data_IF_093410547539
#
_entry.id   IF_093410547539
#
_cell.length_a   1.000
_cell.length_b   1.000
_cell.length_c   1.000
_cell.angle_alpha   90.00
_cell.angle_beta   90.00
_cell.angle_gamma   90.00
#
_symmetry.space_group_name_H-M   'P 1'
#
loop_
_entity.id
_entity.type
_entity.pdbx_description
1 polymer ?
#
# COMPACT_ATOMS: atom_id res chain seq x y z
N UNK A 1 -4.65 -12.09 15.90
CA UNK A 1 -3.49 -12.27 14.86
C UNK A 1 -2.85 -13.42 14.71
N UNK A 2 -2.13 -13.20 15.79
CA UNK A 2 -0.91 -13.88 16.51
C UNK A 2 -1.20 -15.68 16.45
N UNK A 3 -2.25 -15.58 16.79
CA UNK A 3 -2.80 -17.16 17.22
C UNK A 3 -3.75 -17.61 16.11
N UNK A 4 -3.83 -17.13 14.84
CA UNK A 4 -4.60 -17.27 13.60
C UNK A 4 -5.87 -17.86 13.95
N UNK A 5 -6.45 -17.08 15.23
CA UNK A 5 -7.94 -17.29 15.44
C UNK A 5 -8.70 -16.11 15.36
N UNK A 6 -10.25 -16.31 15.82
CA UNK A 6 -11.47 -15.31 15.89
C UNK A 6 -10.57 -14.86 17.29
N UNK A 7 -10.98 -13.79 17.37
CA UNK A 7 -11.30 -13.04 18.86
C UNK A 7 -12.80 -13.25 19.55
N UNK A 8 -12.55 -13.97 20.82
CA UNK A 8 -14.53 -14.10 20.79
C UNK A 8 -14.83 -12.79 21.79
N UNK A 9 -13.68 -11.88 22.55
CA UNK A 9 -13.94 -10.88 22.99
C UNK A 9 -14.62 -9.70 22.08
N UNK A 10 -13.48 -10.23 20.76
CA UNK A 10 -14.09 -8.58 19.89
C UNK A 10 -15.47 -9.03 18.87
N UNK A 11 -15.66 -10.48 18.82
CA UNK A 11 -16.88 -11.31 18.24
C UNK A 11 -18.15 -10.38 19.20
N UNK A 12 -17.65 -10.69 20.89
CA UNK A 12 -18.91 -10.46 21.70
C UNK A 12 -18.97 -9.22 21.52
N UNK A 13 -18.01 -7.83 21.27
CA UNK A 13 -18.44 -6.71 21.92
C UNK A 13 -18.78 -5.80 20.72
N UNK A 14 -18.80 -6.79 19.20
CA UNK A 14 -19.99 -6.30 17.91
C UNK A 14 -20.50 -7.11 18.40
N UNK A 15 -21.59 -7.81 18.74
CA UNK A 15 -22.33 -8.66 18.94
C UNK A 15 -22.41 -9.32 17.53
N UNK A 16 -21.67 -10.42 16.87
CA UNK A 16 -21.03 -10.94 15.96
C UNK A 16 -21.61 -12.14 16.51
N UNK A 17 -21.90 -13.46 15.87
CA UNK A 17 -22.42 -14.76 16.29
C UNK A 17 -21.26 -15.29 15.87
N UNK A 18 -20.38 -16.21 16.48
CA UNK A 18 -18.99 -16.75 16.23
C UNK A 18 -19.51 -17.92 15.15
N UNK A 19 -20.95 -18.67 14.99
CA UNK A 19 -21.23 -19.26 13.83
C UNK A 19 -21.16 -18.98 12.00
N UNK A 20 -21.39 -17.13 12.44
CA UNK A 20 -21.41 -16.85 10.72
C UNK A 20 -19.84 -15.85 10.21
N UNK A 21 -18.97 -16.61 11.32
CA UNK A 21 -17.10 -16.48 10.97
C UNK A 21 -16.71 -18.13 10.03
N UNK A 22 -16.05 -17.66 9.53
CA UNK A 22 -15.80 -18.95 8.91
C UNK A 22 -14.76 -19.69 9.34
N UNK A 23 -13.94 -20.81 8.81
CA UNK A 23 -12.69 -21.34 9.38
C UNK A 23 -11.43 -20.00 9.23
N UNK A 24 -10.57 -20.18 9.35
CA UNK A 24 -9.17 -19.69 9.50
C UNK A 24 -8.44 -20.35 8.88
N UNK A 25 -7.64 -20.30 7.43
CA UNK A 25 -6.71 -21.46 7.60
C UNK A 25 -5.20 -20.54 7.00
N UNK A 26 -4.56 -21.30 6.20
CA UNK A 26 -3.23 -20.92 5.70
C UNK A 26 -3.32 -20.39 4.17
N UNK A 27 -3.16 -19.60 3.50
CA UNK A 27 -3.56 -19.31 1.55
C UNK A 27 -3.47 -20.52 1.18
N UNK A 28 -2.30 -21.05 1.31
CA UNK A 28 -2.19 -21.87 0.32
C UNK A 28 -2.96 -23.57 0.99
N UNK A 29 -3.77 -23.33 2.15
CA UNK A 29 -4.41 -24.39 2.34
C UNK A 29 -5.57 -25.01 1.22
N UNK A 30 -5.55 -26.30 0.83
CA UNK A 30 -6.50 -26.36 -0.02
C UNK A 30 -7.95 -26.77 0.74
N UNK A 31 -8.74 -25.67 0.70
CA UNK A 31 -10.22 -25.69 0.97
C UNK A 31 -11.84 -26.72 0.41
N UNK A 32 -10.91 -27.02 -0.79
CA UNK A 32 -11.65 -27.75 -1.64
C UNK A 32 -11.62 -28.33 -3.09
N UNK A 33 -12.50 -28.66 -3.71
CA UNK A 33 -12.58 -28.86 -5.13
C UNK A 33 -13.60 -28.22 -5.92
N UNK A 34 -13.34 -27.99 -7.66
CA UNK A 34 -14.14 -27.27 -7.88
C UNK A 34 -15.34 -28.16 -8.27
N UNK A 35 -16.45 -27.05 -7.94
CA UNK A 35 -17.72 -27.80 -8.40
C UNK A 35 -18.21 -28.33 -9.67
N UNK A 36 -18.95 -29.45 -10.20
CA UNK A 36 -19.45 -29.49 -11.71
C UNK A 36 -19.91 -28.87 -12.67
N UNK A 37 -20.20 -27.53 -12.01
CA UNK A 37 -20.70 -26.22 -12.65
C UNK A 37 -19.62 -25.53 -13.12
N UNK A 38 -18.83 -25.87 -12.18
CA UNK A 38 -17.93 -24.03 -11.83
C UNK A 38 -16.88 -25.08 -12.92
N UNK A 39 -16.12 -25.87 -12.93
CA UNK A 39 -15.80 -26.78 -13.75
C UNK A 39 -15.96 -26.88 -15.12
N UNK A 40 -17.42 -26.74 -15.43
CA UNK A 40 -17.64 -26.69 -16.82
C UNK A 40 -17.82 -25.02 -17.22
N UNK A 41 -18.18 -23.94 -16.42
CA UNK A 41 -17.86 -22.70 -16.77
C UNK A 41 -16.72 -22.44 -16.61
N UNK A 42 -15.67 -22.59 -16.42
CA UNK A 42 -13.93 -22.77 -16.46
C UNK A 42 -13.04 -23.39 -17.35
N UNK A 43 -13.85 -24.82 -18.24
CA UNK A 43 -13.34 -25.44 -18.80
C UNK A 43 -12.26 -25.85 -17.75
N UNK A 44 -12.74 -26.82 -16.94
CA UNK A 44 -11.37 -27.02 -15.73
C UNK A 44 -11.98 -28.66 -15.15
N UNK A 45 -11.54 -29.35 -14.88
CA UNK A 45 -12.31 -30.30 -13.82
C UNK A 45 -12.53 -30.33 -12.12
N UNK A 46 -13.17 -31.24 -12.21
CA UNK A 46 -13.63 -31.31 -10.97
C UNK A 46 -12.66 -31.95 -10.19
N UNK A 47 -11.46 -31.72 -10.49
CA UNK A 47 -10.44 -32.35 -9.21
C UNK A 47 -9.44 -31.25 -9.44
N UNK A 48 -9.41 -30.10 -10.03
CA UNK A 48 -8.83 -28.85 -9.53
C UNK A 48 -9.35 -28.16 -8.24
N UNK A 49 -7.97 -28.48 -7.65
CA UNK A 49 -7.81 -27.70 -6.35
C UNK A 49 -8.50 -25.96 -5.71
N UNK A 50 -9.43 -26.14 -4.64
CA UNK A 50 -9.40 -24.45 -4.69
C UNK A 50 -8.78 -24.43 -2.99
N UNK A 51 -7.40 -23.44 -3.19
CA UNK A 51 -7.54 -22.69 -2.12
C UNK A 51 -7.69 -22.13 -1.59
N UNK A 52 -7.67 -21.65 0.03
CA UNK A 52 -7.95 -20.66 0.57
C UNK A 52 -7.65 -19.08 -0.16
N UNK A 53 -5.98 -18.74 -0.52
CA UNK A 53 -5.88 -17.48 -0.79
C UNK A 53 -6.02 -16.91 -0.05
N UNK A 54 -5.36 -15.41 -0.18
CA UNK A 54 -5.11 -14.02 0.60
C UNK A 54 -5.93 -12.97 -0.23
N UNK A 55 -5.79 -11.91 0.04
CA UNK A 55 -6.38 -10.69 -0.35
C UNK A 55 -5.17 -10.27 -1.71
N UNK A 56 -6.23 -9.67 -2.74
CA UNK A 56 -5.28 -8.76 -3.69
C UNK A 56 -4.19 -8.23 -3.77
N UNK A 57 -4.05 -7.16 -2.49
CA UNK A 57 -3.00 -6.22 -2.50
C UNK A 57 -1.61 -7.49 -1.58
N UNK A 58 -1.80 -8.21 -0.96
CA UNK A 58 -1.19 -9.38 -0.51
C UNK A 58 -0.03 -10.44 -1.38
N UNK A 59 -1.63 -10.82 -2.52
CA UNK A 59 -1.12 -11.44 -3.81
C UNK A 59 -0.13 -10.49 -4.41
N UNK A 60 -0.36 -9.56 -4.61
CA UNK A 60 0.30 -8.51 -5.42
C UNK A 60 1.39 -8.61 -5.13
N UNK A 61 1.53 -8.36 -3.23
CA UNK A 61 3.14 -8.46 -2.77
C UNK A 61 3.84 -9.38 -3.43
N UNK A 62 3.26 -10.33 -3.03
CA UNK A 62 4.15 -12.17 -3.88
C UNK A 62 4.17 -11.99 -5.13
N UNK A 63 3.44 -11.84 -5.92
CA UNK A 63 3.74 -11.72 -7.42
C UNK A 63 4.77 -10.57 -7.79
N UNK A 64 5.32 -9.42 -7.22
CA UNK A 64 6.11 -8.27 -7.36
C UNK A 64 7.35 -9.41 -6.54
N UNK A 65 7.84 -10.41 -6.12
CA UNK A 65 8.76 -10.70 -5.33
C UNK A 65 8.67 -10.25 -3.89
N UNK A 66 8.05 -9.69 -2.99
CA UNK A 66 7.93 -9.75 -1.68
C UNK A 66 7.58 -11.11 -1.07
N UNK A 67 9.23 -11.78 -0.56
CA UNK A 67 9.08 -13.11 -0.48
C UNK A 67 9.89 -13.40 0.80
N UNK A 68 10.40 -12.55 1.03
CA UNK A 68 12.02 -12.85 2.68
C UNK A 68 11.89 -11.12 3.17
N UNK A 69 11.72 -11.78 4.60
CA UNK A 69 11.91 -10.59 5.59
C UNK A 69 13.25 -9.79 5.22
N UNK A 70 12.77 -8.61 5.74
CA UNK A 70 13.18 -6.92 5.38
C UNK A 70 13.25 -6.89 4.10
N UNK A 71 12.63 -6.86 2.76
CA UNK A 71 11.90 -6.68 1.32
C UNK A 71 10.77 -5.55 1.82
N UNK A 72 10.63 -4.96 1.10
CA UNK A 72 9.48 -4.09 0.82
C UNK A 72 9.29 -3.49 -0.54
N UNK A 73 7.58 -3.55 -0.50
CA UNK A 73 6.91 -3.13 -1.38
C UNK A 73 5.94 -1.92 -1.55
N UNK A 74 6.28 -1.01 -2.59
CA UNK A 74 5.02 0.08 -2.86
C UNK A 74 4.26 -0.11 -3.76
N UNK A 75 3.24 0.02 -3.06
CA UNK A 75 1.85 -0.45 -3.96
C UNK A 75 1.21 0.58 -4.34
N UNK A 76 1.62 1.51 -5.27
CA UNK A 76 0.74 2.47 -5.96
C UNK A 76 -0.26 2.48 -6.70
N UNK A 77 -1.44 3.09 -5.85
CA UNK A 77 -2.90 2.73 -6.22
C UNK A 77 -2.87 4.37 -6.26
N UNK A 78 -4.30 4.00 -6.22
CA UNK A 78 -4.86 5.28 -5.43
C UNK A 78 -4.64 6.04 -4.12
N UNK A 79 -4.55 5.21 -3.05
CA UNK A 79 -3.16 5.11 -2.21
C UNK A 79 -2.51 4.24 -2.28
N UNK A 80 -1.29 4.55 -1.21
CA UNK A 80 0.01 4.06 -1.76
C UNK A 80 0.50 3.25 -0.25
N UNK A 81 -0.36 1.70 -0.11
CA UNK A 81 0.09 1.62 0.95
C UNK A 81 1.56 0.77 0.57
N UNK A 82 2.29 0.79 1.59
CA UNK A 82 3.76 -0.10 1.75
C UNK A 82 3.96 -1.16 2.88
N UNK A 83 3.93 -2.38 2.22
CA UNK A 83 4.37 -4.00 2.71
C UNK A 83 5.70 -3.96 2.95
N UNK A 84 5.82 -4.74 4.11
CA UNK A 84 7.54 -5.42 4.46
C UNK A 84 7.11 -6.73 5.12
N UNK A 85 8.19 -7.55 4.60
CA UNK A 85 7.87 -8.60 5.58
C UNK A 85 8.38 -9.02 6.88
N UNK A 86 8.16 -9.57 7.59
CA UNK A 86 8.84 -10.11 8.83
C UNK A 86 8.70 -11.36 9.33
N UNK A 87 10.30 -12.13 9.72
CA UNK A 87 10.12 -13.35 10.51
C UNK A 87 9.20 -13.62 11.54
N UNK A 88 8.64 -12.56 12.24
CA UNK A 88 7.86 -12.52 13.65
C UNK A 88 6.47 -11.68 13.54
N UNK A 89 5.80 -11.99 13.89
CA UNK A 89 4.65 -10.24 13.59
C UNK A 89 5.59 -9.15 14.84
N UNK A 90 4.82 -8.27 13.94
CA UNK A 90 5.56 -6.77 14.44
C UNK A 90 4.25 -5.59 14.92
N UNK A 91 4.01 -5.92 16.03
CA UNK A 91 3.04 -4.64 16.23
C UNK A 91 3.43 -3.16 16.82
N UNK A 92 2.51 -2.43 16.04
CA UNK A 92 2.91 -0.88 16.05
C UNK A 92 2.47 -0.78 17.62
N UNK A 93 2.82 -0.27 18.58
CA UNK A 93 2.56 -0.01 20.40
C UNK A 93 2.43 1.33 20.18
N UNK A 94 3.34 1.79 19.47
CA UNK A 94 3.43 3.77 19.60
C UNK A 94 2.42 4.30 18.73
N UNK A 95 2.50 4.04 17.50
CA UNK A 95 1.46 5.28 16.64
C UNK A 95 -0.14 4.22 16.44
N UNK A 96 0.04 3.20 16.59
CA UNK A 96 -0.90 1.80 16.31
C UNK A 96 -1.25 2.40 14.85
N UNK A 97 -0.30 2.31 13.85
CA UNK A 97 -1.05 3.03 12.36
C UNK A 97 -0.46 1.43 11.06
N UNK A 98 0.49 0.98 11.99
CA UNK A 98 1.14 0.02 11.17
C UNK A 98 0.06 -1.08 11.43
N UNK A 99 -0.41 -2.04 10.33
CA UNK A 99 -1.15 -3.43 10.32
C UNK A 99 -0.17 -4.50 10.44
N UNK A 100 -0.63 -5.43 11.10
CA UNK A 100 0.13 -7.01 10.83
C UNK A 100 -0.76 -7.95 10.30
N UNK A 101 -0.95 -8.28 9.49
CA UNK A 101 -0.99 -9.49 8.49
C UNK A 101 -0.01 -11.19 8.30
N UNK A 102 -1.10 -11.91 7.82
CA UNK A 102 -0.74 -13.23 7.56
C UNK A 102 -0.11 -13.04 6.67
N UNK A 103 1.40 -12.90 5.82
CA UNK A 103 1.82 -13.21 4.81
C UNK A 103 1.21 -14.17 3.84
N UNK A 104 1.11 -14.43 2.51
CA UNK A 104 0.82 -15.59 1.62
C UNK A 104 1.50 -17.10 2.16
N UNK A 105 2.32 -16.20 2.24
CA UNK A 105 3.70 -17.64 2.57
C UNK A 105 3.87 -17.93 4.44
N UNK A 106 2.86 -18.75 4.86
CA UNK A 106 2.68 -19.24 6.04
C UNK A 106 3.34 -19.26 6.87
N UNK A 107 4.94 -19.01 6.45
CA UNK A 107 6.25 -18.97 7.68
C UNK A 107 6.82 -17.45 7.92
N UNK A 108 6.41 -16.34 7.32
CA UNK A 108 6.48 -15.06 7.10
C UNK A 108 5.21 -14.25 7.51
N UNK A 109 5.13 -13.10 7.64
CA UNK A 109 4.12 -12.03 8.70
C UNK A 109 4.32 -10.60 7.08
N UNK A 110 2.96 -10.33 6.97
CA UNK A 110 3.30 -9.09 6.72
C UNK A 110 2.73 -7.56 6.94
N UNK A 111 3.90 -6.73 7.17
CA UNK A 111 3.40 -5.69 7.52
C UNK A 111 3.34 -4.51 7.01
N UNK A 112 1.93 -3.99 6.96
CA UNK A 112 1.32 -2.99 5.97
C UNK A 112 1.20 -1.55 6.62
N UNK A 113 2.07 -0.29 5.79
CA UNK A 113 1.36 0.67 6.57
C UNK A 113 0.39 1.70 5.35
N UNK A 114 -0.26 1.92 5.59
CA UNK A 114 -1.56 2.01 4.89
C UNK A 114 -1.21 3.51 3.79
N UNK A 115 -0.53 4.14 4.03
CA UNK A 115 0.10 5.05 3.18
C UNK A 115 -0.79 6.13 3.82
N UNK A 116 -1.04 6.95 2.26
CA UNK A 116 -1.91 8.16 1.78
C UNK A 116 -2.13 8.14 0.32
N UNK A 117 -2.69 9.53 -0.06
CA UNK A 117 -3.50 9.55 -1.29
C UNK A 117 -2.21 9.60 -2.07
N UNK A 118 -1.40 8.71 -3.14
CA UNK A 118 -0.29 8.98 -3.94
C UNK A 118 -0.81 9.33 -5.38
N UNK A 119 -1.33 8.38 -5.42
CA UNK A 119 -1.90 8.11 -7.45
C UNK A 119 -3.29 8.86 -7.26
N UNK A 120 -4.27 9.20 -6.50
CA UNK A 120 -5.05 9.77 -6.68
C UNK A 120 -4.53 11.46 -6.34
N UNK A 121 -3.47 11.84 -5.70
CA UNK A 121 -3.30 13.12 -6.04
C UNK A 121 -2.50 13.59 -7.35
N UNK A 122 -2.06 12.57 -7.77
CA UNK A 122 -1.38 12.71 -9.04
C UNK A 122 -2.86 13.04 -10.02
N UNK A 123 -3.20 11.91 -10.45
CA UNK A 123 -4.92 12.15 -10.82
C UNK A 123 -5.22 13.32 -10.73
N UNK A 124 -5.68 13.71 -9.62
CA UNK A 124 -6.51 14.72 -9.33
C UNK A 124 -5.52 15.93 -10.07
N UNK A 125 -4.43 15.99 -9.70
CA UNK A 125 -3.71 17.11 -10.18
C UNK A 125 -3.90 17.42 -11.95
N UNK A 126 -2.84 15.99 -12.07
CA UNK A 126 -3.13 15.94 -14.19
C UNK A 126 -4.45 16.91 -14.43
N UNK A 127 -5.98 15.99 -13.90
CA UNK A 127 -6.98 16.20 -14.46
C UNK A 127 -7.16 17.84 -14.25
N UNK A 128 -7.38 17.83 -13.03
CA UNK A 128 -8.28 19.36 -12.40
C UNK A 128 -7.15 20.43 -12.40
N UNK A 129 -5.90 20.46 -12.31
CA UNK A 129 -4.81 21.89 -12.55
C UNK A 129 -4.40 21.71 -13.57
N UNK A 130 -3.31 21.33 -14.22
CA UNK A 130 -3.14 21.63 -15.36
C UNK A 130 -3.56 20.62 -16.57
N UNK A 131 -4.22 19.95 -16.31
CA UNK A 131 -5.18 19.58 -17.36
C UNK A 131 -3.92 18.95 -18.50
N UNK A 132 -3.19 17.79 -18.30
CA UNK A 132 -2.55 17.50 -19.30
C UNK A 132 -2.90 16.09 -19.83
N UNK A 133 -3.17 15.85 -20.97
CA UNK A 133 -3.59 14.46 -21.59
C UNK A 133 -3.03 13.31 -21.17
N UNK A 134 -1.74 12.91 -20.67
CA UNK A 134 -1.05 11.71 -19.90
C UNK A 134 -0.05 11.95 -19.01
N UNK A 135 0.13 11.14 -18.44
CA UNK A 135 1.45 11.10 -17.48
C UNK A 135 2.47 11.28 -17.68
N UNK A 136 3.22 10.94 -19.14
CA UNK A 136 4.15 11.38 -19.74
C UNK A 136 4.59 12.78 -20.33
N UNK A 137 3.90 13.97 -20.34
CA UNK A 137 3.41 15.14 -20.08
C UNK A 137 4.20 15.22 -18.29
N UNK A 138 3.29 15.12 -17.86
CA UNK A 138 3.97 15.32 -16.22
C UNK A 138 5.35 14.90 -16.12
N UNK A 139 5.76 13.61 -16.40
CA UNK A 139 6.76 13.38 -16.37
C UNK A 139 7.83 14.49 -16.74
N UNK A 140 7.83 14.93 -18.33
CA UNK A 140 8.44 15.80 -19.16
C UNK A 140 8.61 17.06 -18.35
N UNK A 141 7.37 17.65 -18.21
CA UNK A 141 7.22 18.74 -17.55
C UNK A 141 7.80 19.09 -15.94
N UNK A 142 8.11 17.72 -14.96
CA UNK A 142 8.79 18.16 -13.99
C UNK A 142 9.95 17.64 -14.39
N UNK A 143 10.64 16.97 -14.85
CA UNK A 143 11.98 16.74 -15.14
C UNK A 143 12.81 18.69 -15.81
N UNK A 144 11.52 19.47 -15.91
CA UNK A 144 12.58 20.88 -16.46
C UNK A 144 12.53 21.79 -15.41
N UNK A 145 11.83 21.18 -14.07
CA UNK A 145 11.98 21.48 -12.54
C UNK A 145 13.23 21.06 -12.09
N UNK A 146 14.06 22.42 -11.53
CA UNK A 146 14.88 21.54 -10.15
C UNK A 146 14.72 20.75 -9.17
N UNK A 147 15.73 19.82 -8.80
CA UNK A 147 15.24 19.32 -7.04
C UNK A 147 15.13 20.12 -6.44
N UNK A 148 13.65 19.91 -5.58
CA UNK A 148 13.54 20.90 -4.46
C UNK A 148 12.24 22.00 -5.10
N UNK A 149 12.08 21.52 -6.44
CA UNK A 149 10.78 22.57 -6.82
C UNK A 149 10.81 23.86 -6.84
N UNK A 150 11.87 24.31 -6.94
CA UNK A 150 12.61 26.11 -6.89
C UNK A 150 11.52 26.39 -4.94
N UNK A 151 11.61 25.64 -4.12
CA UNK A 151 11.30 25.70 -2.94
C UNK A 151 9.78 25.63 -3.00
N UNK A 152 8.81 25.14 -3.61
CA UNK A 152 7.34 24.64 -3.52
C UNK A 152 7.33 22.77 -3.17
N UNK A 153 6.80 22.92 -1.83
CA UNK A 153 5.95 21.46 -1.43
C UNK A 153 4.75 21.37 -1.64
N UNK A 154 4.16 20.34 -1.77
CA UNK A 154 3.38 19.63 -1.45
C UNK A 154 2.95 18.71 -0.48
N UNK A 155 2.19 18.63 0.14
CA UNK A 155 1.50 17.51 1.07
C UNK A 155 0.48 17.03 0.67
N UNK A 156 0.33 15.75 0.31
CA UNK A 156 -0.49 14.76 -0.03
C UNK A 156 -1.87 14.12 0.64
N UNK A 157 -1.84 15.31 1.81
CA UNK A 157 -2.95 14.81 2.53
C UNK A 157 -4.14 14.72 1.81
N UNK A 158 -4.91 14.59 0.81
CA UNK A 158 -5.83 14.83 0.19
C UNK A 158 -7.19 14.20 0.42
N UNK A 159 -7.05 13.72 1.51
CA UNK A 159 -8.04 12.82 2.27
C UNK A 159 -8.16 12.66 3.75
N UNK A 160 -7.04 13.10 4.14
CA UNK A 160 -6.57 13.50 5.61
C UNK A 160 -5.26 12.74 5.43
N UNK A 161 -4.45 12.37 6.75
CA UNK A 161 -3.53 12.11 6.75
C UNK A 161 -3.26 10.53 7.41
N UNK A 162 -3.22 9.17 6.70
CA UNK A 162 -2.96 8.01 7.88
C UNK A 162 -1.82 8.02 8.38
N UNK A 163 -0.74 8.10 7.82
CA UNK A 163 0.95 7.28 8.28
C UNK A 163 1.65 9.30 7.87
N UNK A 164 2.51 9.19 8.72
CA UNK A 164 3.08 8.81 10.12
C UNK A 164 2.09 8.91 11.38
N UNK A 165 1.23 10.22 11.17
CA UNK A 165 0.50 10.70 11.83
C UNK A 165 -0.80 10.41 11.44
N UNK A 166 -1.96 10.16 12.19
CA UNK A 166 -3.17 9.78 11.97
C UNK A 166 -3.79 11.61 12.22
N UNK A 167 -4.05 12.07 11.27
CA UNK A 167 -5.08 13.73 10.83
C UNK A 167 -6.21 13.47 9.50
N UNK A 168 -7.16 12.99 10.47
CA UNK A 168 -8.52 13.04 9.12
C UNK A 168 -9.10 14.37 8.55
N UNK A 169 -8.37 15.50 9.56
CA UNK A 169 -8.78 16.80 9.38
C UNK A 169 -7.66 17.72 8.44
N UNK A 170 -6.66 17.09 7.93
CA UNK A 170 -5.53 17.34 7.23
C UNK A 170 -5.97 17.72 5.92
N UNK A 171 -5.15 18.34 5.10
CA UNK A 171 -6.12 18.80 3.75
C UNK A 171 -4.31 18.57 2.59
N UNK A 172 -4.53 18.43 1.65
CA UNK A 172 -4.11 18.55 0.04
C UNK A 172 -2.84 20.06 0.51
N UNK A 173 -2.03 20.32 0.24
CA UNK A 173 -1.33 22.02 0.14
C UNK A 173 -0.38 22.03 -0.30
N UNK A 174 0.02 23.09 -1.28
CA UNK A 174 1.05 23.49 -1.22
C UNK A 174 1.44 24.92 -0.70
N UNK A 175 2.74 24.73 -0.26
CA UNK A 175 3.00 26.08 0.11
C UNK A 175 4.88 26.89 -0.28
N UNK A 176 5.13 27.27 -0.39
CA UNK A 176 6.69 27.97 -0.47
C UNK A 176 6.39 28.46 -2.36
N UNK A 177 4.73 28.90 -2.74
CA UNK A 177 4.90 29.60 -3.65
C UNK A 177 5.48 31.32 -4.10
N UNK A 178 5.63 31.48 -4.80
CA UNK A 178 5.88 32.95 -5.33
C UNK A 178 5.41 33.43 -6.65
N UNK A 179 5.15 34.38 -7.16
CA UNK A 179 5.21 34.84 -8.83
C UNK A 179 6.03 34.38 -9.21
N UNK A 180 6.98 33.97 -9.56
CA UNK A 180 7.62 33.00 -10.09
C UNK A 180 7.59 31.33 -10.18
N UNK A 181 6.87 31.04 -9.43
CA UNK A 181 6.76 29.04 -9.37
C UNK A 181 5.24 28.98 -10.44
N UNK A 182 5.95 28.11 -11.53
CA UNK A 182 5.48 27.38 -12.47
C UNK A 182 4.48 26.75 -12.56
N UNK A 183 4.05 25.67 -13.56
CA UNK A 183 3.50 24.65 -13.44
C UNK A 183 4.48 23.52 -13.65
N UNK A 184 5.62 24.04 -13.94
CA UNK A 184 6.09 22.36 -13.57
C UNK A 184 7.28 22.61 -12.60
N UNK A 185 7.59 23.52 -11.49
CA UNK A 185 7.54 23.40 -10.20
C UNK A 185 6.32 22.45 -9.43
N UNK A 186 5.29 23.10 -9.77
CA UNK A 186 4.22 22.72 -8.61
C UNK A 186 4.03 21.02 -9.49
N UNK A 187 4.09 20.69 -10.33
CA UNK A 187 4.45 19.48 -11.02
C UNK A 187 5.17 18.35 -10.06
N UNK A 188 6.59 19.12 -10.29
CA UNK A 188 7.56 18.14 -9.69
C UNK A 188 7.43 18.13 -7.89
N UNK A 189 7.20 19.34 -7.35
CA UNK A 189 6.31 19.24 -5.99
C UNK A 189 5.63 18.18 -5.71
N UNK A 190 4.71 17.92 -6.54
CA UNK A 190 3.51 16.92 -6.39
C UNK A 190 4.00 15.51 -6.67
N UNK A 191 4.90 15.34 -7.37
CA UNK A 191 5.84 14.17 -7.12
C UNK A 191 6.98 13.89 -6.10
N UNK A 192 7.47 14.96 -5.74
CA UNK A 192 8.93 15.19 -4.50
C UNK A 192 7.86 14.96 -3.42
N UNK A 193 6.61 15.17 -2.79
CA UNK A 193 5.59 15.23 -2.04
C UNK A 193 5.08 13.62 -1.45
N UNK A 194 5.06 13.18 -2.42
CA UNK A 194 4.49 11.97 -2.44
C UNK A 194 6.08 11.12 -1.96
N UNK A 195 7.19 11.20 -3.24
CA UNK A 195 8.33 10.53 -2.67
C UNK A 195 8.64 10.54 -1.01
N UNK A 196 8.53 11.72 -0.67
CA UNK A 196 8.56 12.00 1.10
C UNK A 196 8.06 11.46 1.93
N UNK A 197 6.17 11.35 1.32
CA UNK A 197 5.34 10.72 1.97
C UNK A 197 5.47 8.76 2.12
N UNK A 198 6.03 8.75 1.12
CA UNK A 198 6.77 7.05 0.74
C UNK A 198 7.82 7.01 1.89
N UNK A 199 8.94 7.65 1.60
CA UNK A 199 10.13 7.75 2.68
C UNK A 199 9.48 8.03 4.25
N UNK A 200 8.67 8.77 4.59
CA UNK A 200 8.15 8.39 6.05
C UNK A 200 7.28 7.11 6.25
N UNK A 201 6.41 6.39 5.31
CA UNK A 201 6.13 5.37 5.44
C UNK A 201 7.63 4.25 5.80
N UNK A 202 8.25 4.31 5.14
CA UNK A 202 9.75 3.73 5.79
C UNK A 202 10.46 3.64 6.71
N UNK A 203 10.46 4.80 6.95
CA UNK A 203 11.22 5.30 8.27
C UNK A 203 9.82 4.67 9.42
N UNK A 204 8.97 4.45 8.83
CA UNK A 204 7.90 4.00 10.49
C UNK A 204 8.03 2.30 10.73
N UNK A 205 9.13 1.78 9.78
CA UNK A 205 8.83 0.04 9.95
C UNK A 205 10.49 0.53 10.67
N UNK A 206 11.43 1.05 10.22
CA UNK A 206 12.33 1.23 11.24
C UNK A 206 12.53 1.70 12.38
N UNK A 207 11.33 2.58 13.12
CA UNK A 207 11.00 2.82 14.69
C UNK A 207 10.35 2.06 14.98
N UNK A 208 9.57 1.03 14.10
CA UNK A 208 8.88 0.11 14.74
C UNK A 208 9.97 -0.93 15.38
N UNK A 209 10.85 -1.13 15.04
CA UNK A 209 12.17 -1.91 15.23
C UNK A 209 12.32 -3.05 14.01
N UNK A 210 11.79 -2.75 12.68
CA UNK A 210 11.94 -3.65 11.52
C UNK A 210 13.83 -3.35 10.72
N UNK A 211 14.18 -4.12 10.73
CA UNK A 211 15.46 -3.90 9.80
C UNK A 211 15.29 -4.13 9.03
N UNK A 212 15.37 -2.90 7.79
CA UNK A 212 14.87 -3.06 6.35
C UNK A 212 15.94 -3.08 5.21
N UNK A 213 15.83 -3.99 4.14
CA UNK A 213 17.20 -3.38 3.66
C UNK A 213 16.58 -2.76 2.65
N UNK A 214 16.44 -1.81 2.79
CA UNK A 214 16.20 -0.61 1.57
C UNK A 214 17.51 0.18 1.57
N UNK A 215 17.88 -0.09 0.70
CA UNK A 215 19.34 0.81 -0.28
C UNK A 215 18.66 1.76 -1.49
N UNK A 216 18.18 2.82 -0.88
CA UNK A 216 17.80 3.92 -1.70
C UNK A 216 18.65 4.61 -2.81
N UNK A 217 19.88 3.47 -2.48
CA UNK A 217 20.69 3.97 -3.99
C UNK A 217 20.58 2.52 -4.64
N UNK A 218 20.32 1.46 -4.12
CA UNK A 218 20.13 0.40 -5.36
C UNK A 218 18.54 -0.53 -4.60
N UNK A 219 16.94 0.44 -4.65
CA UNK A 219 16.07 0.17 -4.21
C UNK A 219 15.45 -1.56 -4.89
N UNK A 220 15.39 -2.16 -4.57
CA UNK A 220 14.39 -3.48 -4.39
C UNK A 220 13.16 -2.82 -4.09
N UNK A 221 12.72 -2.43 -4.83
CA UNK A 221 11.44 -1.50 -4.73
C UNK A 221 10.68 -2.24 -6.15
N UNK A 222 9.76 -3.77 -5.48
CA UNK A 222 8.95 -3.81 -6.63
C UNK A 222 7.95 -2.75 -6.59
N UNK A 223 7.43 -1.91 -7.45
CA UNK A 223 6.31 -1.22 -7.67
C UNK A 223 5.81 -2.20 -7.77
N UNK A 224 4.05 -2.27 -7.83
CA UNK A 224 3.08 -2.23 -8.44
C UNK A 224 2.27 -1.67 -8.79
N UNK A 225 1.77 -1.36 -9.92
CA UNK A 225 0.52 -0.33 -10.18
C UNK A 225 -0.41 -1.02 -10.67
N UNK A 226 -1.34 -0.98 -9.70
CA UNK A 226 -2.25 -1.55 -9.93
C UNK A 226 -3.32 -0.59 -11.18
N UNK A 227 -3.34 -1.53 -12.04
CA UNK A 227 -4.18 -0.46 -13.39
C UNK A 227 -6.10 -0.58 -12.39
N UNK A 228 -6.18 0.64 -12.58
CA UNK A 228 -7.86 1.15 -12.08
C UNK A 228 -8.29 1.06 -13.48
N UNK A 229 -9.48 0.30 -13.82
CA UNK A 229 -10.49 0.34 -15.04
C UNK A 229 -11.47 1.25 -14.63
#
# INVERSE_FOLDING_TARGET
VAEKRWDDEIAKAFEIDPNLLGRIGNPEEICGHLTERAAEELGLTTKTKVIIGTGDEHSACVGSGLVKPGMVCDITGTAEPVAAVADKPVFDTIGRLVETHHHADARWWLIENPGFVSGGSTRWFRDSIVRYEDYDIMNVMAKTSPVGSNGVIFLPCMQGAMTPTWNGNARGTFTGLTLNTRFEDLTRAVFEGISFGLRDNVDRFEEIGMGMIVDFQNPVVAAVAMAED
#
